data_IF_644159844471
#
_entry.id   IF_644159844471
#
_cell.length_a   1.000
_cell.length_b   1.000
_cell.length_c   1.000
_cell.angle_alpha   90.00
_cell.angle_beta   90.00
_cell.angle_gamma   90.00
#
_symmetry.space_group_name_H-M   'P 1'
#
loop_
_entity.id
_entity.type
_entity.pdbx_description
1 polymer ?
#
# COMPACT_ATOMS: atom_id res chain seq x y z
N UNK A 1 7.36 -5.71 -17.98
CA UNK A 1 6.45 -5.13 -17.35
C UNK A 1 5.91 -4.94 -15.75
N UNK A 2 6.16 -4.24 -15.31
CA UNK A 2 5.89 -4.34 -13.74
C UNK A 2 4.36 -4.58 -13.60
N UNK A 3 4.04 -5.75 -12.79
CA UNK A 3 2.58 -6.11 -12.86
C UNK A 3 2.78 -5.61 -11.61
N UNK A 4 1.66 -4.30 -11.90
CA UNK A 4 1.40 -3.76 -10.80
C UNK A 4 0.01 -4.10 -10.01
N UNK A 5 -0.52 -3.89 -8.90
CA UNK A 5 -1.56 -4.60 -8.49
C UNK A 5 -2.28 -2.98 -8.49
N UNK A 6 -2.78 -2.91 -9.39
CA UNK A 6 -4.29 -1.70 -9.41
C UNK A 6 -5.61 -1.97 -8.91
N UNK A 7 -5.64 -2.03 -7.43
CA UNK A 7 -7.11 -3.25 -6.93
C UNK A 7 -8.17 -2.29 -6.04
N UNK A 8 -8.20 -1.03 -6.23
CA UNK A 8 -8.94 -0.08 -5.46
C UNK A 8 -9.48 -0.24 -4.25
N UNK A 9 -8.31 -0.81 -3.65
CA UNK A 9 -8.81 -0.67 -2.47
C UNK A 9 -9.30 0.33 -0.85
N UNK A 10 -9.95 0.24 -0.38
CA UNK A 10 -10.50 0.97 0.38
C UNK A 10 -10.47 1.15 2.08
N UNK A 11 -10.40 2.11 2.84
CA UNK A 11 -10.12 1.86 4.20
C UNK A 11 -10.10 0.41 4.74
N UNK A 12 -11.20 0.12 4.91
CA UNK A 12 -11.60 -1.41 5.58
C UNK A 12 -10.32 -2.62 5.21
N UNK A 13 -9.59 -2.23 3.53
CA UNK A 13 -9.23 -3.38 3.36
C UNK A 13 -7.81 -3.12 4.26
N UNK A 14 -7.33 -1.81 4.55
CA UNK A 14 -6.42 -1.30 4.97
C UNK A 14 -6.26 -1.26 6.60
N UNK A 15 -7.45 -1.10 7.09
CA UNK A 15 -7.36 -1.68 8.36
C UNK A 15 -7.56 -3.47 8.66
N UNK A 16 -7.51 -4.01 7.77
CA UNK A 16 -7.79 -5.50 8.64
C UNK A 16 -6.22 -5.50 7.67
N UNK A 17 -5.69 -5.34 6.36
CA UNK A 17 -3.84 -5.10 6.12
C UNK A 17 -2.78 -4.58 7.06
N UNK A 18 -3.69 -3.58 7.60
CA UNK A 18 -2.05 -3.09 8.60
C UNK A 18 -2.83 -3.19 10.43
N UNK A 19 -3.54 -3.75 10.62
CA UNK A 19 -4.13 -3.72 11.82
C UNK A 19 -4.11 -2.41 12.67
N UNK A 20 -4.92 -1.55 11.20
CA UNK A 20 -4.80 0.26 12.44
C UNK A 20 -5.90 0.27 12.96
N UNK A 21 -5.76 1.04 13.64
CA UNK A 21 -6.51 1.29 15.46
C UNK A 21 -7.60 1.87 14.93
N UNK A 22 -9.25 1.84 16.31
CA UNK A 22 -10.16 2.70 16.18
C UNK A 22 -9.69 4.02 15.95
N UNK A 23 -10.40 4.62 15.63
CA UNK A 23 -10.05 6.37 15.15
C UNK A 23 -8.81 6.58 14.35
N UNK A 24 -8.14 5.92 13.36
CA UNK A 24 -7.70 5.86 12.74
C UNK A 24 -7.88 7.03 11.41
N UNK A 25 -8.95 7.67 11.55
CA UNK A 25 -9.55 8.46 10.56
C UNK A 25 -8.68 10.13 11.47
N UNK A 26 -8.83 10.09 12.62
CA UNK A 26 -7.57 11.02 13.21
C UNK A 26 -6.21 11.31 13.24
N UNK A 27 -5.54 10.18 12.57
CA UNK A 27 -4.30 9.87 12.73
C UNK A 27 -3.86 10.53 11.29
N UNK A 28 -3.10 10.71 10.94
CA UNK A 28 -1.94 11.17 9.92
C UNK A 28 -1.50 9.79 9.22
N UNK A 29 -1.46 9.69 7.94
CA UNK A 29 -1.31 8.74 7.14
C UNK A 29 -0.76 9.20 5.94
N UNK A 30 0.45 8.24 5.38
CA UNK A 30 1.34 8.28 4.16
C UNK A 30 0.62 6.78 3.67
N UNK A 31 0.12 7.00 2.45
CA UNK A 31 0.09 5.81 1.43
C UNK A 31 1.47 5.77 0.47
N UNK A 32 2.22 4.66 0.71
CA UNK A 32 3.44 4.95 -0.47
C UNK A 32 3.02 3.66 -1.15
N UNK A 33 3.30 3.95 -2.53
CA UNK A 33 3.27 2.96 -3.68
C UNK A 33 1.90 2.18 -3.83
N UNK A 34 0.83 3.01 -3.77
CA UNK A 34 -0.47 2.58 -3.19
C UNK A 34 -1.84 2.37 -4.88
N UNK A 35 -0.91 3.22 -5.80
CA UNK A 35 -1.59 3.41 -6.97
C UNK A 35 -3.25 4.00 -6.72
N UNK A 36 -4.44 3.25 -7.84
CA UNK A 36 -5.95 3.86 -7.21
C UNK A 36 -6.73 3.47 -6.27
N UNK A 37 -6.19 3.84 -5.06
CA UNK A 37 -6.84 3.38 -4.21
C UNK A 37 -7.54 4.64 -3.66
N UNK A 38 -8.62 3.86 -2.80
CA UNK A 38 -9.91 4.75 -2.48
C UNK A 38 -9.36 5.80 -0.73
N UNK A 39 -8.75 4.99 -0.59
CA UNK A 39 -8.43 5.67 1.02
C UNK A 39 -8.23 7.02 1.50
N UNK A 40 -7.26 7.32 0.69
CA UNK A 40 -7.18 9.13 0.51
C UNK A 40 -8.94 9.89 0.83
N UNK A 41 -9.69 9.27 -0.91
CA UNK A 41 -10.56 9.95 -0.70
C UNK A 41 -11.59 9.36 0.60
N UNK A 42 -11.52 8.46 0.78
CA UNK A 42 -12.70 8.06 1.67
C UNK A 42 -12.44 8.62 3.57
N UNK A 43 -10.88 8.72 3.62
CA UNK A 43 -10.51 9.47 4.76
C UNK A 43 -10.92 11.11 4.72
N UNK A 44 -10.80 11.42 3.48
CA UNK A 44 -11.18 13.01 3.01
C UNK A 44 -12.43 13.45 3.18
N UNK A 45 -13.45 12.41 2.89
CA UNK A 45 -14.74 12.74 3.48
C UNK A 45 -15.12 13.25 4.64
N UNK A 46 -14.19 11.83 6.07
CA UNK A 46 -14.22 12.28 7.43
C UNK A 46 -13.86 13.55 7.67
N UNK A 47 -12.47 13.17 7.30
CA UNK A 47 -11.57 14.27 8.12
C UNK A 47 -10.29 15.62 6.58
N UNK A 48 -10.77 16.55 6.18
CA UNK A 48 -9.89 17.04 4.91
C UNK A 48 -8.68 16.93 4.53
N UNK A 49 -8.07 16.61 6.20
CA UNK A 49 -6.40 16.74 6.31
C UNK A 49 -6.09 15.57 7.53
N UNK A 50 -5.31 14.90 6.91
CA UNK A 50 -5.15 13.18 7.47
C UNK A 50 -4.15 12.57 6.44
N UNK A 51 -4.67 12.75 5.17
CA UNK A 51 -4.12 11.35 4.75
C UNK A 51 -3.36 11.94 3.02
N UNK A 52 -2.03 11.53 2.96
CA UNK A 52 -1.19 11.61 1.93
C UNK A 52 -0.82 10.48 0.92
N UNK A 53 -0.82 10.15 0.04
CA UNK A 53 -0.58 9.58 -1.13
C UNK A 53 0.01 9.45 -2.29
N UNK A 54 1.39 8.75 -2.16
CA UNK A 54 2.65 8.81 -2.70
C UNK A 54 2.52 8.03 -3.74
N UNK A 55 2.36 7.93 -5.59
CA UNK A 55 2.90 6.46 -6.15
C UNK A 55 3.78 7.28 -7.08
N UNK A 56 4.77 6.58 -8.29
CA UNK A 56 4.96 6.78 -9.53
C UNK A 56 4.33 7.32 -10.50
N UNK A 57 3.01 6.73 -10.60
CA UNK A 57 2.11 6.54 -11.49
C UNK A 57 1.03 8.12 -10.97
N UNK A 58 1.27 8.81 -10.10
CA UNK A 58 0.71 9.80 -10.23
C UNK A 58 1.50 10.79 -10.78
N UNK A 59 2.70 11.28 -11.18
CA UNK A 59 2.61 11.50 -12.82
C UNK A 59 1.95 11.91 -13.42
N UNK A 60 1.03 10.98 -13.83
CA UNK A 60 0.20 11.04 -14.43
C UNK A 60 -0.81 11.84 -15.34
N UNK A 61 -1.97 12.00 -15.94
CA UNK A 61 -2.53 12.58 -15.77
C UNK A 61 -3.65 11.79 -16.06
N UNK A 62 -5.06 12.17 -15.16
CA UNK A 62 -6.19 10.97 -15.16
C UNK A 62 -6.81 9.87 -16.24
N UNK A 63 -6.79 11.17 -17.50
CA UNK A 63 -6.76 10.04 -18.54
C UNK A 63 -6.32 8.95 -18.94
N UNK A 64 -4.96 8.84 -18.72
CA UNK A 64 -3.58 7.71 -18.74
C UNK A 64 -3.76 7.34 -18.16
N UNK A 65 -3.76 7.49 -16.44
CA UNK A 65 -3.73 6.88 -15.20
C UNK A 65 -5.24 5.77 -15.32
N UNK A 66 -6.20 6.30 -15.46
CA UNK A 66 -7.66 5.87 -16.15
C UNK A 66 -7.49 4.50 -17.01
N UNK A 67 -6.87 4.75 -18.00
CA UNK A 67 -6.74 3.44 -19.31
C UNK A 67 -5.41 2.74 -19.20
N UNK A 68 -4.61 2.38 -18.09
CA UNK A 68 -3.53 2.03 -17.43
C UNK A 68 -4.87 0.82 -16.48
N UNK A 69 -5.36 1.52 -15.55
CA UNK A 69 -5.67 1.02 -14.17
C UNK A 69 -6.84 -0.06 -14.97
N UNK A 70 -7.79 0.83 -16.17
CA UNK A 70 -8.66 -0.50 -16.46
C UNK A 70 -8.49 -1.86 -17.00
N UNK A 71 -7.13 -1.59 -17.66
CA UNK A 71 -6.23 -2.71 -18.42
C UNK A 71 -5.87 -3.70 -17.38
N UNK A 72 -5.13 -2.66 -15.94
CA UNK A 72 -4.19 -4.13 -15.22
C UNK A 72 -5.72 -4.45 -14.44
N UNK A 73 -6.35 -3.72 -13.88
CA UNK A 73 -7.92 -4.55 -13.59
C UNK A 73 -8.45 -5.69 -14.20
N UNK A 74 -8.47 -5.31 -15.38
CA UNK A 74 -9.69 -6.38 -16.12
C UNK A 74 -8.63 -7.93 -16.49
N UNK A 75 -6.95 -7.71 -16.05
CA UNK A 75 -5.98 -8.91 -16.18
C UNK A 75 -5.83 -9.41 -14.92
N UNK A 76 -5.93 -8.77 -13.78
CA UNK A 76 -6.42 -9.08 -12.45
C UNK A 76 -7.64 -9.97 -12.32
N UNK A 77 -8.42 -9.35 -12.80
CA UNK A 77 -9.72 -9.51 -12.23
C UNK A 77 -10.12 -11.37 -12.86
N UNK A 78 -9.30 -11.18 -14.66
CA UNK A 78 -9.28 -12.64 -14.92
C UNK A 78 -8.61 -13.94 -14.35
N UNK A 79 -7.56 -13.50 -13.73
CA UNK A 79 -6.40 -14.22 -12.86
C UNK A 79 -7.05 -14.67 -11.88
N UNK A 80 -8.10 -13.96 -11.25
CA UNK A 80 -8.59 -14.24 -9.86
C UNK A 80 -9.90 -14.81 -9.96
N UNK A 81 -10.34 -14.93 -11.60
CA UNK A 81 -11.28 -15.66 -11.91
C UNK A 81 -10.78 -17.31 -12.73
N UNK A 82 -9.62 -17.39 -13.03
CA UNK A 82 -9.11 -18.89 -13.33
C UNK A 82 -8.08 -19.36 -12.18
N UNK A 83 -8.03 -18.89 -11.31
CA UNK A 83 -7.50 -19.19 -9.88
C UNK A 83 -8.24 -19.16 -8.93
N UNK A 84 -9.22 -19.20 -8.62
CA UNK A 84 -10.49 -19.24 -7.46
C UNK A 84 -10.34 -19.78 -6.38
N UNK A 85 -10.01 -20.93 -6.29
CA UNK A 85 -9.20 -21.68 -5.12
C UNK A 85 -7.80 -21.56 -4.10
N UNK A 86 -7.04 -20.40 -4.89
CA UNK A 86 -6.17 -19.67 -4.15
C UNK A 86 -6.93 -18.11 -3.13
N UNK A 87 -7.87 -18.04 -3.78
CA UNK A 87 -8.65 -17.01 -2.84
C UNK A 87 -10.16 -16.94 -2.12
N UNK A 88 -9.95 -16.73 -1.28
CA UNK A 88 -11.04 -16.33 -0.07
C UNK A 88 -11.97 -15.11 -0.20
N UNK A 89 -13.26 -15.32 -1.01
CA UNK A 89 -14.49 -14.60 -0.83
C UNK A 89 -15.11 -14.04 0.20
N UNK A 90 -15.35 -15.30 1.26
CA UNK A 90 -16.30 -15.28 2.46
C UNK A 90 -16.64 -13.64 2.97
N UNK A 91 -15.64 -12.85 2.87
CA UNK A 91 -15.47 -11.50 3.76
C UNK A 91 -16.32 -10.72 2.87
N UNK A 92 -16.47 -10.64 1.35
CA UNK A 92 -17.49 -10.14 0.20
C UNK A 92 -18.35 -10.70 0.42
N UNK A 93 -18.61 -12.13 0.53
CA UNK A 93 -19.73 -12.90 0.15
C UNK A 93 -19.46 -13.40 -1.43
N UNK A 94 -19.12 -13.38 -2.53
CA UNK A 94 -18.51 -13.51 -3.50
C UNK A 94 -17.43 -12.54 -4.68
N UNK A 95 -17.15 -13.66 -5.39
CA UNK A 95 -15.61 -12.63 -5.99
C UNK A 95 -16.56 -11.42 -7.18
N UNK A 96 -17.80 -11.59 -7.55
CA UNK A 96 -18.34 -10.68 -7.97
C UNK A 96 -18.53 -9.79 -7.32
N UNK A 97 -18.91 -9.61 -5.99
CA UNK A 97 -18.98 -8.47 -4.93
C UNK A 97 -18.24 -8.23 -4.70
N UNK A 98 -16.33 -8.88 -4.60
CA UNK A 98 -14.98 -7.92 -4.44
C UNK A 98 -14.85 -7.45 -6.02
N UNK A 99 -15.08 -8.00 -7.19
CA UNK A 99 -14.92 -6.82 -8.28
C UNK A 99 -15.60 -5.79 -7.82
N UNK A 100 -16.78 -5.52 -7.55
CA UNK A 100 -17.66 -4.72 -7.65
C UNK A 100 -16.84 -3.42 -6.81
N UNK A 101 -16.98 -4.07 -5.04
CA UNK A 101 -16.14 -3.22 -4.48
C UNK A 101 -14.45 -2.49 -4.93
N UNK A 102 -14.05 -3.21 -5.98
CA UNK A 102 -12.70 -3.03 -6.18
C UNK A 102 -12.82 -1.45 -6.80
N UNK A 103 -14.62 -1.85 -8.49
CA UNK A 103 -14.67 -1.03 -8.77
C UNK A 103 -15.34 0.22 -8.57
N UNK A 104 -16.32 0.43 -7.48
CA UNK A 104 -16.01 1.20 -6.54
C UNK A 104 -15.59 1.96 -6.14
N UNK A 105 -14.08 1.63 -5.51
CA UNK A 105 -12.67 2.08 -4.93
C UNK A 105 -12.10 2.84 -5.85
N UNK A 106 -12.09 2.56 -7.77
CA UNK A 106 -11.32 2.95 -8.38
C UNK A 106 -11.72 4.40 -8.77
N UNK A 107 -13.88 4.10 -8.69
CA UNK A 107 -14.62 5.39 -9.11
C UNK A 107 -14.31 6.41 -8.19
N UNK A 108 -14.11 5.99 -6.61
CA UNK A 108 -13.69 6.93 -5.66
C UNK A 108 -12.70 7.63 -6.10
N UNK A 109 -11.16 7.15 -6.20
CA UNK A 109 -10.38 7.97 -6.57
C UNK A 109 -10.49 8.75 -8.09
N UNK A 110 -10.69 8.15 -8.56
CA UNK A 110 -10.66 8.65 -10.08
C UNK A 110 -11.60 10.37 -10.25
N UNK A 111 -12.69 9.94 -9.84
CA UNK A 111 -13.18 11.14 -9.20
C UNK A 111 -12.68 12.78 -8.56
N UNK A 112 -12.30 12.13 -7.40
CA UNK A 112 -11.30 13.05 -6.40
C UNK A 112 -9.56 13.33 -7.07
N UNK A 113 -9.29 12.37 -7.77
CA UNK A 113 -7.96 12.37 -8.26
C UNK A 113 -7.43 13.91 -8.90
N UNK A 114 -7.91 14.62 -9.67
CA UNK A 114 -7.66 16.13 -10.05
C UNK A 114 -7.41 16.98 -9.12
N UNK A 115 -8.34 17.21 -8.10
CA UNK A 115 -8.93 17.82 -7.21
C UNK A 115 -7.58 17.47 -5.82
N UNK A 116 -7.11 16.11 -5.50
CA UNK A 116 -6.90 15.75 -4.51
C UNK A 116 -5.31 15.74 -4.85
N UNK A 117 -4.79 15.95 -6.16
CA UNK A 117 -3.50 16.46 -6.77
C UNK A 117 -3.26 17.62 -6.88
N UNK A 118 -4.57 18.48 -6.91
CA UNK A 118 -4.31 20.05 -6.61
C UNK A 118 -3.99 20.55 -4.99
N UNK A 119 -4.77 19.83 -4.27
CA UNK A 119 -4.67 19.89 -3.27
C UNK A 119 -3.36 19.39 -2.40
N UNK A 120 -2.63 18.55 -2.76
CA UNK A 120 -1.00 17.94 -2.53
C UNK A 120 -1.30 16.67 -1.89
N UNK A 121 -2.43 15.98 -1.89
CA UNK A 121 -3.40 14.81 -1.41
C UNK A 121 -2.54 13.77 -2.06
N UNK A 122 -2.36 14.09 -3.61
CA UNK A 122 -2.01 12.97 -4.20
C UNK A 122 -0.53 13.25 -5.07
N UNK A 123 0.93 12.96 -4.36
CA UNK A 123 1.92 12.87 -5.38
C UNK A 123 3.00 11.95 -5.74
N UNK A 124 3.82 12.66 -7.59
CA UNK A 124 3.99 11.69 -8.10
C UNK A 124 5.59 11.38 -7.24
N UNK A 125 5.94 9.82 -7.26
CA UNK A 125 7.26 9.07 -6.50
C UNK A 125 8.12 9.80 -7.92
N UNK A 126 8.61 10.45 -7.72
CA UNK A 126 10.13 10.49 -8.61
C UNK A 126 11.38 10.62 -8.00
N UNK A 127 11.59 10.29 -7.15
CA UNK A 127 12.86 10.38 -5.63
C UNK A 127 12.55 9.36 -4.50
N UNK A 128 13.10 8.82 -4.22
CA UNK A 128 13.02 8.14 -2.34
C UNK A 128 12.93 9.23 -1.67
N UNK A 129 13.70 10.50 -2.02
CA UNK A 129 13.35 11.44 -0.39
C UNK A 129 12.02 12.12 -0.77
N UNK A 130 11.20 12.45 -0.02
CA UNK A 130 10.05 12.27 0.52
C UNK A 130 10.10 13.97 0.99
N UNK A 131 9.11 14.97 0.27
CA UNK A 131 8.97 16.12 0.48
C UNK A 131 8.82 16.30 1.84
N UNK A 132 8.58 15.88 2.97
CA UNK A 132 8.15 15.90 4.75
C UNK A 132 8.78 15.93 5.01
N UNK A 133 8.55 16.72 6.62
CA UNK A 133 9.53 16.75 7.90
C UNK A 133 9.67 15.61 8.70
N UNK A 134 10.49 15.31 9.30
CA UNK A 134 10.30 13.81 10.00
C UNK A 134 8.95 13.84 11.22
N UNK A 135 8.89 12.69 11.12
CA UNK A 135 7.67 12.11 11.81
C UNK A 135 6.51 13.06 11.98
N UNK A 136 5.94 13.87 10.64
CA UNK A 136 4.97 14.46 10.06
C UNK A 136 3.87 12.91 9.88
N UNK A 137 3.84 11.41 9.80
CA UNK A 137 2.63 10.52 9.70
C UNK A 137 2.98 9.52 11.15
N UNK A 138 1.72 9.75 11.56
CA UNK A 138 1.24 7.97 12.20
C UNK A 138 1.72 7.39 11.74
N UNK A 139 1.41 6.96 10.27
CA UNK A 139 1.72 5.65 10.01
C UNK A 139 2.06 6.40 8.42
N UNK A 140 3.07 5.41 7.96
CA UNK A 140 3.68 4.95 6.89
C UNK A 140 3.03 3.68 6.51
N UNK A 141 1.83 3.57 4.98
CA UNK A 141 1.47 2.58 4.74
C UNK A 141 1.69 1.88 3.22
N UNK A 142 1.96 1.02 3.23
CA UNK A 142 2.35 0.36 1.90
C UNK A 142 1.56 -1.00 1.64
N UNK A 143 1.05 -1.34 0.64
CA UNK A 143 0.18 -2.53 0.19
C UNK A 143 0.33 -3.04 -1.46
N UNK A 144 1.06 -4.14 -1.39
CA UNK A 144 1.39 -5.00 -2.68
C UNK A 144 2.54 -3.92 -3.28
N UNK A 145 3.34 -3.44 -3.25
CA UNK A 145 4.35 -2.60 -3.75
C UNK A 145 5.49 -3.11 -3.07
N UNK A 146 6.23 -3.35 -2.09
CA UNK A 146 7.62 -3.40 -1.93
C UNK A 146 7.96 -5.33 -2.03
N UNK A 147 7.19 -6.15 -2.15
CA UNK A 147 7.44 -7.46 -1.98
C UNK A 147 6.93 -8.26 -3.10
N UNK A 148 6.16 -7.59 -4.10
CA UNK A 148 5.10 -7.78 -5.12
C UNK A 148 6.30 -8.46 -6.30
N UNK A 149 7.66 -8.69 -6.21
CA UNK A 149 8.85 -8.98 -7.11
C UNK A 149 8.55 -8.26 -8.78
N UNK A 150 8.48 -6.99 -8.18
CA UNK A 150 8.50 -5.74 -9.64
C UNK A 150 9.99 -5.82 -9.74
N UNK A 151 9.76 -6.06 -11.60
CA UNK A 151 11.19 -5.71 -12.36
C UNK A 151 11.69 -4.23 -11.29
N UNK A 152 12.87 -5.17 -11.05
CA UNK A 152 14.28 -4.43 -10.72
C UNK A 152 14.45 -3.39 -9.23
N UNK A 153 13.30 -4.71 -8.61
CA UNK A 153 13.55 -4.62 -6.91
C UNK A 153 14.90 -5.24 -6.40
N UNK A 154 15.83 -4.28 -5.61
CA UNK A 154 16.46 -4.71 -4.97
C UNK A 154 17.13 -4.97 -3.07
N UNK A 155 17.53 -5.49 -2.79
CA UNK A 155 17.70 -5.23 -0.75
C UNK A 155 17.73 -3.57 -1.02
N UNK A 156 18.98 -3.09 -1.34
CA UNK A 156 19.12 -1.44 -1.60
C UNK A 156 17.69 -1.00 -1.87
N UNK A 157 17.11 -0.73 -2.64
CA UNK A 157 15.64 -0.33 -3.28
C UNK A 157 14.76 -0.37 -1.87
N UNK A 158 14.84 -1.55 -1.33
CA UNK A 158 13.55 -1.45 0.46
C UNK A 158 14.28 -0.71 1.30
N UNK A 159 15.49 -0.82 1.36
CA UNK A 159 16.20 -0.13 2.60
C UNK A 159 16.35 0.93 2.56
N UNK A 160 16.41 1.85 1.31
CA UNK A 160 16.45 3.36 1.04
C UNK A 160 15.14 3.54 0.99
N UNK A 161 14.30 3.29 0.45
CA UNK A 161 12.96 3.51 0.55
C UNK A 161 11.91 3.19 2.25
N UNK A 162 12.39 2.14 2.61
CA UNK A 162 11.88 1.92 4.30
C UNK A 162 12.32 2.85 4.92
N UNK A 163 13.74 3.60 5.08
CA UNK A 163 14.41 4.33 6.17
C UNK A 163 14.05 5.66 5.79
N UNK A 164 13.24 6.27 4.57
CA UNK A 164 12.58 7.30 3.94
C UNK A 164 11.40 7.20 4.64
N UNK A 165 10.82 6.21 4.73
CA UNK A 165 8.73 5.73 5.25
C UNK A 165 9.06 6.12 7.11
N UNK A 166 10.22 5.87 7.38
CA UNK A 166 10.85 5.39 8.88
C UNK A 166 11.59 6.96 9.12
N UNK A 167 11.39 7.73 8.50
CA UNK A 167 12.24 9.22 8.82
C UNK A 167 10.54 9.93 8.96
N UNK A 168 9.99 9.88 7.77
CA UNK A 168 8.54 10.73 8.14
C UNK A 168 7.59 10.67 9.01
N UNK A 169 7.30 8.91 9.14
CA UNK A 169 6.45 8.47 10.12
C UNK A 169 6.65 7.96 11.18
N UNK A 170 5.81 7.72 12.21
CA UNK A 170 6.67 7.35 13.32
C UNK A 170 6.70 5.43 13.33
N UNK A 171 5.56 5.12 12.60
CA UNK A 171 5.67 3.54 11.91
C UNK A 171 5.56 3.58 10.72
N UNK A 172 6.28 2.62 10.08
CA UNK A 172 5.66 1.92 8.59
C UNK A 172 5.09 1.03 8.93
N UNK A 173 4.29 0.72 8.27
CA UNK A 173 3.64 -1.08 7.69
C UNK A 173 3.75 -1.59 6.31
N UNK A 174 4.29 -2.56 6.07
CA UNK A 174 4.06 -2.85 4.71
C UNK A 174 3.42 -4.43 4.90
N UNK A 175 2.25 -4.56 3.50
CA UNK A 175 2.11 -6.00 3.50
C UNK A 175 1.39 -6.04 2.06
N UNK A 176 1.68 -7.23 1.38
CA UNK A 176 1.77 -7.95 2.00
C UNK A 176 3.73 -8.71 2.29
N UNK A 177 4.17 -9.56 2.71
CA UNK A 177 5.41 -9.93 2.46
C UNK A 177 5.66 -11.58 1.35
N UNK A 178 4.86 -11.78 0.58
CA UNK A 178 4.96 -12.66 -0.47
C UNK A 178 4.81 -11.88 -1.82
N UNK A 179 5.63 -12.80 -2.63
CA UNK A 179 5.90 -12.75 -4.20
C UNK A 179 4.88 -12.99 -5.05
N UNK A 180 4.72 -12.72 -6.36
CA UNK A 180 3.32 -13.14 -7.18
C UNK A 180 3.25 -14.46 -7.32
N UNK A 181 4.18 -15.48 -7.07
CA UNK A 181 3.68 -16.86 -6.91
C UNK A 181 2.81 -17.27 -5.57
N UNK A 182 2.65 -16.42 -4.30
CA UNK A 182 2.63 -16.44 -3.12
C UNK A 182 3.66 -17.33 -2.00
N UNK A 183 4.78 -17.00 -2.67
CA UNK A 183 5.93 -17.28 -1.85
C UNK A 183 6.48 -15.96 -0.92
N UNK A 184 6.69 -16.46 0.52
CA UNK A 184 7.72 -15.29 1.21
C UNK A 184 8.85 -15.10 -0.03
N UNK A 185 8.75 -13.41 0.06
CA UNK A 185 9.65 -12.72 -0.94
C UNK A 185 11.24 -12.80 -0.58
N UNK A 186 11.72 -13.52 -1.35
CA UNK A 186 13.56 -13.56 -1.03
C UNK A 186 14.05 -12.34 -0.56
N UNK A 187 13.42 -11.12 -0.36
CA UNK A 187 13.70 -10.14 -0.17
C UNK A 187 14.48 -9.81 1.55
N UNK A 188 12.51 -10.28 2.17
CA UNK A 188 12.21 -10.03 3.70
C UNK A 188 13.56 -10.28 4.61
N UNK A 189 14.01 -11.57 4.17
CA UNK A 189 15.23 -11.86 5.46
C UNK A 189 16.58 -10.96 5.14
N UNK A 190 16.84 -10.15 3.65
CA UNK A 190 18.04 -9.36 3.95
C UNK A 190 17.77 -8.16 4.55
N UNK A 191 16.32 -7.50 4.20
CA UNK A 191 15.82 -6.21 5.02
C UNK A 191 15.41 -6.24 5.97
N UNK A 192 14.87 -7.02 6.39
CA UNK A 192 14.92 -7.56 7.98
C UNK A 192 16.51 -7.48 8.67
N UNK A 193 17.54 -8.22 8.27
CA UNK A 193 18.74 -8.19 8.38
C UNK A 193 19.33 -6.56 8.43
N UNK A 194 19.13 -5.85 7.21
CA UNK A 194 19.73 -4.50 6.70
C UNK A 194 19.15 -3.74 7.75
N UNK A 195 17.74 -3.87 8.49
CA UNK A 195 16.96 -2.56 9.30
C UNK A 195 17.38 -2.87 10.42
N UNK A 196 18.03 -4.21 10.66
CA UNK A 196 17.52 -4.43 12.35
C UNK A 196 19.82 -4.14 12.75
N UNK A 197 20.72 -4.33 11.00
CA UNK A 197 21.88 -3.36 11.85
C UNK A 197 21.81 -2.35 11.87
N UNK A 198 20.91 -1.67 11.37
CA UNK A 198 20.44 -0.18 11.70
C UNK A 198 19.97 0.71 13.02
N UNK A 199 19.68 -0.90 13.60
CA UNK A 199 18.69 -0.49 15.12
C UNK A 199 17.61 0.15 15.20
N UNK A 200 17.26 -0.48 13.99
CA UNK A 200 15.33 -0.51 13.39
C UNK A 200 14.48 -1.64 14.56
N UNK A 201 13.72 -0.73 15.01
CA UNK A 201 12.70 -2.05 15.43
C UNK A 201 11.88 -2.75 14.09
N UNK A 202 11.82 -4.18 14.25
CA UNK A 202 11.07 -4.64 13.02
C UNK A 202 10.27 -5.80 13.53
N UNK A 203 9.26 -5.90 13.26
CA UNK A 203 8.57 -7.07 13.44
C UNK A 203 7.38 -7.97 12.46
N UNK A 204 7.43 -8.80 12.03
CA UNK A 204 6.55 -9.16 11.18
C UNK A 204 5.41 -10.07 11.84
N UNK A 205 4.11 -9.42 11.63
CA UNK A 205 2.59 -9.76 12.50
C UNK A 205 2.02 -10.25 11.08
N UNK A 206 0.97 -11.12 11.64
CA UNK A 206 -0.21 -11.51 11.16
C UNK A 206 -1.18 -10.63 10.72
N UNK A 207 -1.85 -10.75 9.58
CA UNK A 207 -2.71 -9.66 9.42
C UNK A 207 -4.22 -10.53 9.64
N UNK A 208 -5.71 -9.45 9.38
CA UNK A 208 -6.33 -9.89 9.65
C UNK A 208 -7.67 -10.31 7.82
N UNK A 209 -6.28 -9.69 7.23
CA UNK A 209 -6.85 -9.68 5.92
C UNK A 209 -6.46 -10.85 4.54
N UNK A 210 -7.40 -11.81 4.70
CA UNK A 210 -7.12 -13.19 3.84
C UNK A 210 -8.15 -13.42 2.50
N UNK A 211 -7.37 -12.15 1.83
CA UNK A 211 -8.33 -12.19 0.14
C UNK A 211 -7.31 -13.79 -0.36
N UNK A 212 -6.04 -13.46 -0.71
CA UNK A 212 -4.92 -14.51 -1.03
C UNK A 212 -4.86 -15.46 -0.09
N UNK A 213 -4.58 -16.81 0.37
CA UNK A 213 -4.24 -17.67 1.10
C UNK A 213 -3.00 -17.11 1.98
N UNK A 214 -1.83 -17.08 1.04
CA UNK A 214 -0.68 -17.08 1.55
C UNK A 214 -0.07 -15.06 1.77
N UNK A 215 -1.50 -14.33 1.34
CA UNK A 215 -0.91 -13.18 2.12
C UNK A 215 -1.53 -12.59 3.15
N UNK A 216 -0.80 -13.28 3.92
CA UNK A 216 -1.61 -13.02 5.71
C UNK A 216 -0.71 -12.38 6.79
N UNK A 217 0.50 -11.55 6.64
CA UNK A 217 1.36 -10.99 7.38
C UNK A 217 2.23 -9.89 6.81
N UNK A 218 2.21 -9.21 7.27
CA UNK A 218 2.65 -7.63 7.50
C UNK A 218 4.19 -7.24 8.03
N UNK A 219 4.83 -6.27 7.67
CA UNK A 219 6.25 -5.99 8.44
C UNK A 219 5.69 -4.75 9.35
N UNK A 220 6.67 -4.65 10.41
CA UNK A 220 6.13 -3.36 10.83
C UNK A 220 7.45 -3.14 11.15
N UNK A 221 7.75 -1.57 11.09
CA UNK A 221 9.60 -1.04 10.83
C UNK A 221 9.36 0.35 11.74
N UNK A 222 9.45 0.57 12.75
CA UNK A 222 9.66 1.42 13.60
C UNK A 222 11.46 2.33 13.65
N UNK A 223 11.60 3.45 13.83
CA UNK A 223 12.97 4.11 14.25
C UNK A 223 12.83 3.67 15.50
N UNK A 224 13.66 3.02 16.38
CA UNK A 224 14.28 2.87 17.46
C UNK A 224 15.31 3.96 18.10
N UNK A 225 15.05 5.26 18.80
CA UNK A 225 15.10 5.25 19.65
C UNK A 225 15.18 4.56 20.91
N UNK A 226 15.84 3.25 20.80
CA UNK A 226 16.50 2.63 22.44
C UNK A 226 17.61 3.48 22.93
N UNK A 227 16.89 4.49 23.62
CA UNK A 227 18.03 5.21 24.95
C UNK A 227 17.80 4.21 25.82
N UNK A 228 18.72 2.76 25.82
CA UNK A 228 19.29 2.75 27.16
C UNK A 228 19.84 3.10 28.35
#
# INVERSE_FOLDING_TARGET
MRKLVLWGHGIEDYREMFDLPQGVENLRLLEYGCGPSAVNYQQTQVKKQGVVSCDPLFVLDKDTLLAKTKMIFANMAEEVRQHQDQFDFSRNGSLDKLLQERQEGMKQFFADYEQGKADGRYLGLTDYHLPFADFTFDFALSSHYFFADLDEQTVDFHLIAIRELARVAKEVRIFPLIDREGNTSQFLGPVLLGLQQENYGVEVREAAFHLHKSGNAMLRVWAQQCVV
#
